data_IF_604617108502
#
_entry.id   IF_604617108502
#
_cell.length_a   1.000
_cell.length_b   1.000
_cell.length_c   1.000
_cell.angle_alpha   90.00
_cell.angle_beta   90.00
_cell.angle_gamma   90.00
#
_symmetry.space_group_name_H-M   'P 1'
#
loop_
_entity.id
_entity.type
_entity.pdbx_description
1 polymer ?
#
# COMPACT_ATOMS: atom_id res chain seq x y z
N UNK A 1 -5.62 -30.56 -20.14
CA UNK A 1 -5.13 -29.33 -19.97
C UNK A 1 -6.18 -28.08 -19.42
N UNK A 2 -6.73 -27.78 -18.43
CA UNK A 2 -7.73 -27.07 -18.77
C UNK A 2 -6.80 -25.76 -18.50
N UNK A 3 -7.40 -24.49 -19.51
CA UNK A 3 -6.93 -23.58 -19.77
C UNK A 3 -8.15 -22.78 -18.82
N UNK A 4 -7.16 -22.30 -17.34
CA UNK A 4 -7.64 -20.97 -16.35
C UNK A 4 -7.78 -19.81 -17.31
N UNK A 5 -9.48 -19.27 -17.58
CA UNK A 5 -9.46 -17.67 -17.75
C UNK A 5 -9.29 -16.71 -16.58
N UNK A 6 -8.07 -16.41 -16.79
CA UNK A 6 -7.60 -15.51 -15.79
C UNK A 6 -6.39 -14.73 -17.02
N UNK A 7 -7.27 -14.36 -17.97
CA UNK A 7 -6.64 -12.89 -18.85
C UNK A 7 -6.99 -12.34 -18.88
N UNK A 8 -6.05 -10.79 -18.24
CA UNK A 8 -6.96 -9.20 -18.51
C UNK A 8 -7.56 -9.41 -17.32
N UNK A 9 -6.84 -8.81 -16.18
CA UNK A 9 -7.38 -7.24 -15.81
C UNK A 9 -6.36 -6.46 -16.53
N UNK A 10 -7.52 -5.51 -17.84
CA UNK A 10 -6.87 -4.79 -18.30
C UNK A 10 -6.21 -3.56 -17.30
N UNK A 11 -4.78 -3.25 -17.74
CA UNK A 11 -4.44 -1.63 -17.06
C UNK A 11 -5.77 -0.65 -17.13
N UNK A 12 -6.64 -0.45 -16.67
CA UNK A 12 -7.86 0.18 -16.10
C UNK A 12 -7.86 0.90 -17.08
N UNK A 13 -8.80 1.74 -17.84
CA UNK A 13 -8.95 2.29 -19.09
C UNK A 13 -9.34 3.66 -17.37
N UNK A 14 -8.00 4.26 -16.76
CA UNK A 14 -8.14 5.03 -16.02
C UNK A 14 -8.37 6.46 -16.39
N UNK A 15 -9.76 6.99 -15.99
CA UNK A 15 -10.09 8.59 -16.14
C UNK A 15 -9.00 9.43 -15.79
N UNK A 16 -8.13 9.79 -16.62
CA UNK A 16 -6.97 10.91 -15.88
C UNK A 16 -8.31 12.21 -15.31
N UNK A 17 -8.41 12.47 -14.72
CA UNK A 17 -9.13 14.09 -14.29
C UNK A 17 -7.89 14.93 -13.62
N UNK A 18 -7.86 15.67 -15.17
CA UNK A 18 -6.98 17.12 -14.68
C UNK A 18 -7.67 17.54 -14.20
N UNK A 19 -7.18 18.07 -12.93
CA UNK A 19 -7.94 19.63 -12.06
C UNK A 19 -6.84 20.55 -12.60
N UNK A 20 -7.36 21.42 -13.62
CA UNK A 20 -7.03 22.43 -13.96
C UNK A 20 -7.28 23.25 -12.96
N UNK A 21 -6.36 24.10 -11.95
CA UNK A 21 -6.41 25.19 -11.44
C UNK A 21 -5.77 26.23 -11.97
N UNK A 22 -6.48 26.95 -12.61
CA UNK A 22 -5.91 28.81 -13.20
C UNK A 22 -6.27 29.22 -12.33
N UNK A 23 -4.87 29.96 -11.26
CA UNK A 23 -4.99 30.74 -10.94
C UNK A 23 -4.00 31.68 -10.86
N UNK A 24 -4.28 32.75 -11.80
CA UNK A 24 -2.95 33.85 -12.41
C UNK A 24 -3.34 34.46 -11.34
N UNK A 25 -1.49 34.74 -10.66
CA UNK A 25 -0.64 35.69 -9.92
C UNK A 25 0.81 36.25 -10.19
N UNK A 26 0.41 37.18 -11.22
CA UNK A 26 1.74 38.27 -12.09
C UNK A 26 2.27 38.51 -10.84
N UNK A 27 3.82 37.90 -10.63
CA UNK A 27 4.57 38.80 -9.52
C UNK A 27 5.29 39.12 -10.57
N UNK A 28 6.17 40.58 -10.18
CA UNK A 28 7.23 40.99 -10.74
C UNK A 28 8.50 40.30 -10.82
N UNK A 29 9.12 39.78 -11.76
CA UNK A 29 10.49 39.02 -12.18
C UNK A 29 11.20 39.91 -11.25
N UNK A 30 12.40 39.87 -10.00
CA UNK A 30 13.16 40.06 -9.71
C UNK A 30 14.45 39.02 -10.14
N UNK A 31 14.92 39.43 -11.28
CA UNK A 31 16.36 38.75 -11.31
C UNK A 31 17.02 38.84 -10.20
N UNK A 32 17.35 37.48 -9.94
CA UNK A 32 18.00 36.99 -8.75
C UNK A 32 19.37 36.03 -9.61
N UNK A 33 20.38 36.58 -9.49
CA UNK A 33 21.50 36.09 -10.31
C UNK A 33 21.61 34.15 -9.72
N UNK A 34 21.09 33.66 -10.52
CA UNK A 34 21.87 32.25 -10.24
C UNK A 34 22.82 31.97 -10.10
N UNK A 35 23.00 31.83 -8.99
CA UNK A 35 24.57 31.21 -8.50
C UNK A 35 24.58 29.63 -8.85
N UNK A 36 25.67 28.88 -10.02
CA UNK A 36 25.36 27.47 -9.82
C UNK A 36 24.90 26.80 -8.63
N UNK A 37 23.94 26.26 -8.73
CA UNK A 37 23.60 25.35 -7.57
C UNK A 37 24.20 24.24 -7.80
N UNK A 38 25.54 23.93 -7.49
CA UNK A 38 25.80 22.76 -6.81
C UNK A 38 25.48 21.70 -7.32
N UNK A 39 24.97 21.10 -7.90
CA UNK A 39 23.47 20.14 -7.88
C UNK A 39 24.81 18.73 -7.37
N UNK A 40 25.14 18.48 -6.15
CA UNK A 40 25.36 17.75 -5.43
C UNK A 40 24.96 16.21 -5.92
N UNK A 41 25.21 15.46 -6.53
CA UNK A 41 24.97 14.22 -7.15
C UNK A 41 25.02 13.78 -5.45
N UNK A 42 23.51 13.29 -5.05
CA UNK A 42 23.01 12.27 -3.90
C UNK A 42 23.72 10.81 -3.98
N UNK A 43 24.43 10.67 -3.73
CA UNK A 43 24.67 9.05 -3.71
C UNK A 43 24.36 8.62 -4.65
N UNK A 44 24.50 7.71 -5.22
CA UNK A 44 23.30 6.85 -5.71
C UNK A 44 22.89 5.78 -5.11
N UNK A 45 21.71 5.81 -4.55
CA UNK A 45 21.21 4.92 -3.59
C UNK A 45 21.62 3.46 -4.05
N UNK A 46 21.87 2.78 -2.74
CA UNK A 46 22.55 0.95 -3.35
C UNK A 46 20.94 0.75 -3.73
N UNK A 47 20.74 0.56 -5.08
CA UNK A 47 19.69 -0.17 -5.65
C UNK A 47 19.58 -1.27 -5.16
N UNK A 48 20.34 -2.06 -4.58
CA UNK A 48 20.41 -3.84 -3.58
C UNK A 48 19.60 -3.66 -2.84
N UNK A 49 19.55 -2.43 -1.47
CA UNK A 49 18.09 -2.69 -0.79
C UNK A 49 16.89 -2.64 -1.08
N UNK A 50 16.47 -2.19 -2.30
CA UNK A 50 15.42 -2.63 -3.15
C UNK A 50 15.24 -4.05 -3.52
N UNK A 51 16.05 -4.66 -3.73
CA UNK A 51 16.13 -6.29 -3.95
C UNK A 51 15.31 -6.92 -3.51
N UNK A 52 14.92 -8.09 -4.30
CA UNK A 52 13.84 -8.84 -3.72
C UNK A 52 13.00 -9.33 -4.39
N UNK A 53 12.50 -10.79 -3.14
CA UNK A 53 10.61 -11.19 -4.06
C UNK A 53 9.69 -10.05 -2.98
N UNK A 54 8.47 -10.01 -3.68
CA UNK A 54 7.30 -8.85 -2.69
C UNK A 54 5.86 -10.05 -2.93
N UNK A 55 5.06 -10.07 -2.27
CA UNK A 55 3.81 -10.95 -2.41
C UNK A 55 2.82 -9.72 -2.16
N UNK A 56 2.06 -9.74 -2.77
CA UNK A 56 0.87 -9.24 -2.45
C UNK A 56 -0.12 -9.29 -1.48
N UNK A 57 -0.24 -7.56 -0.58
CA UNK A 57 -0.86 -7.83 0.84
C UNK A 57 -2.70 -8.50 0.80
N UNK A 58 -2.81 -9.07 1.11
CA UNK A 58 -4.05 -10.38 -0.04
C UNK A 58 -4.28 -11.24 -0.73
N UNK A 59 -3.20 -11.77 -1.04
CA UNK A 59 -2.99 -12.81 -2.40
C UNK A 59 -1.54 -13.46 -2.13
N UNK A 60 -0.82 -14.07 -1.52
CA UNK A 60 0.13 -14.54 -1.34
C UNK A 60 0.74 -15.86 -2.76
N UNK A 61 -0.28 -15.82 -3.83
CA UNK A 61 -0.23 -16.39 -4.97
C UNK A 61 0.47 -15.42 -6.06
N UNK A 62 0.38 -13.62 -5.70
CA UNK A 62 1.08 -12.82 -6.30
C UNK A 62 1.96 -12.44 -6.03
N UNK A 63 3.54 -12.72 -6.87
CA UNK A 63 4.63 -12.13 -6.43
C UNK A 63 5.52 -11.34 -7.76
N UNK A 64 6.38 -10.33 -7.00
CA UNK A 64 6.86 -9.28 -7.75
C UNK A 64 8.33 -9.96 -7.54
N UNK A 65 9.27 -9.64 -8.25
CA UNK A 65 10.25 -10.20 -8.11
C UNK A 65 11.73 -8.66 -8.84
N UNK A 66 11.62 -8.29 -7.64
CA UNK A 66 12.38 -6.39 -7.72
C UNK A 66 13.71 -7.08 -8.11
N UNK A 67 14.61 -6.27 -8.96
CA UNK A 67 16.41 -6.57 -9.11
C UNK A 67 16.63 -5.41 -9.64
N UNK A 68 18.37 -4.92 -9.07
CA UNK A 68 18.70 -3.23 -9.66
C UNK A 68 19.07 -3.92 -11.04
N UNK A 69 19.17 -3.08 -11.97
CA UNK A 69 19.84 -3.06 -13.33
C UNK A 69 19.89 -1.29 -13.54
N UNK A 70 21.29 -1.77 -13.93
CA UNK A 70 21.85 0.17 -14.02
C UNK A 70 21.98 0.95 -12.92
N UNK A 71 21.45 2.00 -13.52
CA UNK A 71 20.93 3.12 -12.50
C UNK A 71 19.35 3.10 -11.78
N UNK A 72 19.07 1.79 -12.63
CA UNK A 72 17.58 1.80 -12.04
C UNK A 72 16.76 0.25 -11.25
N UNK A 73 15.84 0.14 -11.56
CA UNK A 73 14.84 -1.10 -10.89
C UNK A 73 14.24 -1.69 -12.05
N UNK A 74 13.95 -2.93 -12.15
CA UNK A 74 13.58 -3.77 -13.12
C UNK A 74 12.51 -4.59 -12.26
N UNK A 75 11.19 -4.86 -12.06
CA UNK A 75 10.18 -5.25 -11.45
C UNK A 75 9.64 -6.53 -12.92
N UNK A 76 9.50 -7.37 -12.12
CA UNK A 76 9.15 -9.02 -13.04
C UNK A 76 7.93 -9.60 -12.13
N UNK A 77 6.79 -9.67 -13.00
CA UNK A 77 5.71 -10.34 -12.22
C UNK A 77 6.08 -11.91 -12.49
N UNK A 78 6.13 -12.60 -11.49
CA UNK A 78 6.19 -13.79 -11.42
C UNK A 78 5.44 -15.51 -11.87
N UNK A 79 3.97 -14.25 -11.85
CA UNK A 79 2.56 -15.04 -12.46
C UNK A 79 2.89 -15.13 -14.38
N UNK A 80 3.27 -13.71 -14.64
CA UNK A 80 2.97 -13.73 -16.16
C UNK A 80 4.96 -13.40 -17.02
N UNK A 81 5.84 -13.35 -16.32
CA UNK A 81 6.94 -12.90 -16.69
C UNK A 81 7.14 -11.65 -17.25
N UNK A 82 6.13 -10.94 -17.10
CA UNK A 82 6.46 -9.41 -17.34
C UNK A 82 7.66 -8.75 -16.49
N UNK A 83 8.16 -7.69 -17.38
CA UNK A 83 8.80 -6.81 -16.83
C UNK A 83 9.34 -5.63 -17.17
N UNK A 84 9.05 -5.08 -16.31
CA UNK A 84 8.92 -3.30 -16.49
C UNK A 84 10.07 -2.29 -15.34
N UNK A 85 10.59 -1.72 -16.45
CA UNK A 85 11.68 -0.74 -16.21
C UNK A 85 11.29 0.42 -15.40
N UNK A 86 11.93 0.92 -14.31
CA UNK A 86 11.59 1.77 -13.52
C UNK A 86 12.81 2.84 -13.06
N UNK A 87 13.14 4.25 -13.00
CA UNK A 87 14.03 4.99 -12.88
C UNK A 87 13.39 5.77 -11.05
N UNK A 88 15.16 6.25 -10.85
CA UNK A 88 14.53 6.58 -9.31
C UNK A 88 14.55 8.11 -9.49
N UNK A 89 13.16 8.58 -8.98
CA UNK A 89 12.88 10.13 -9.01
C UNK A 89 12.84 10.81 -7.81
N UNK A 90 12.94 9.72 -6.90
CA UNK A 90 13.49 10.43 -5.56
C UNK A 90 14.03 8.82 -4.90
N UNK A 91 14.24 9.30 -3.63
CA UNK A 91 15.50 8.21 -2.53
C UNK A 91 14.07 7.01 -2.58
N UNK A 92 13.34 7.12 -2.20
CA UNK A 92 12.52 5.52 -2.34
C UNK A 92 11.13 5.79 -3.07
N UNK A 93 11.75 6.34 -4.36
CA UNK A 93 10.37 6.89 -5.35
C UNK A 93 11.06 6.41 -6.18
N UNK A 94 10.17 5.41 -7.50
CA UNK A 94 10.79 4.94 -8.86
C UNK A 94 9.45 5.39 -9.60
N UNK A 95 9.60 5.81 -10.91
CA UNK A 95 8.56 5.54 -11.90
C UNK A 95 8.83 4.49 -13.02
N UNK A 96 7.72 3.75 -13.57
CA UNK A 96 7.73 3.51 -14.90
C UNK A 96 8.01 4.20 -15.98
N UNK A 97 9.38 3.81 -16.94
CA UNK A 97 9.80 4.57 -18.02
C UNK A 97 8.63 4.91 -19.13
N UNK A 98 7.95 3.97 -19.83
CA UNK A 98 7.32 4.24 -20.24
C UNK A 98 5.49 4.35 -19.76
N UNK A 99 5.30 4.39 -18.58
CA UNK A 99 4.24 4.43 -17.84
C UNK A 99 4.61 5.52 -16.35
N UNK A 100 4.19 6.88 -16.69
CA UNK A 100 4.66 7.59 -15.41
C UNK A 100 3.71 7.52 -14.32
N UNK A 101 2.78 6.87 -14.41
CA UNK A 101 1.80 6.64 -13.28
C UNK A 101 1.67 5.46 -12.52
N UNK A 102 2.43 4.56 -13.30
CA UNK A 102 3.00 3.28 -12.73
C UNK A 102 4.71 3.58 -11.31
N UNK A 103 3.98 4.03 -9.91
CA UNK A 103 5.15 4.06 -9.40
C UNK A 103 5.21 3.33 -8.09
N UNK A 104 6.57 3.04 -7.87
CA UNK A 104 6.62 1.79 -6.67
C UNK A 104 6.79 3.04 -5.83
N UNK A 105 6.57 3.39 -4.43
CA UNK A 105 7.17 3.93 -3.29
C UNK A 105 6.90 3.17 -2.39
N UNK A 106 8.55 2.81 -1.70
CA UNK A 106 9.17 1.97 -0.98
C UNK A 106 8.87 2.47 0.69
N UNK A 107 8.78 1.97 1.48
CA UNK A 107 8.99 2.06 2.76
C UNK A 107 9.73 1.52 3.67
N UNK A 108 10.71 1.97 4.38
CA UNK A 108 11.93 1.61 5.06
C UNK A 108 11.00 1.85 6.78
N UNK A 109 11.23 0.48 7.08
CA UNK A 109 11.44 0.79 8.60
C UNK A 109 12.50 1.38 9.69
N UNK A 110 11.83 1.69 10.98
CA UNK A 110 12.88 2.32 11.74
C UNK A 110 14.19 1.94 11.64
N UNK A 111 14.80 0.91 11.39
CA UNK A 111 16.06 0.38 11.38
C UNK A 111 17.22 1.18 9.94
N UNK A 112 16.05 1.25 9.04
CA UNK A 112 16.52 1.37 7.44
C UNK A 112 16.00 0.48 6.44
N UNK A 113 15.26 -0.41 6.57
CA UNK A 113 15.22 -1.72 6.13
C UNK A 113 14.01 -1.34 5.19
N UNK A 114 14.38 -1.85 3.93
CA UNK A 114 12.82 -1.89 3.54
C UNK A 114 12.32 -3.16 3.17
N UNK A 115 11.30 -2.82 3.40
CA UNK A 115 9.72 -4.04 3.53
C UNK A 115 8.88 -4.17 3.05
N UNK A 116 8.47 -3.01 2.53
CA UNK A 116 7.30 -2.70 1.74
C UNK A 116 7.55 -1.96 0.56
N UNK A 117 6.82 -2.11 -0.71
CA UNK A 117 6.47 -1.03 -1.80
C UNK A 117 4.85 -1.07 -1.88
N UNK A 118 4.71 0.08 -2.19
CA UNK A 118 3.06 -0.25 -2.49
C UNK A 118 3.56 0.52 -3.88
N UNK A 119 2.79 -0.57 -4.87
CA UNK A 119 2.83 -0.48 -6.56
C UNK A 119 1.20 0.52 -6.95
N UNK A 120 1.24 1.32 -8.13
CA UNK A 120 -0.18 1.43 -8.38
C UNK A 120 -0.39 2.58 -7.26
N UNK A 121 0.27 3.56 -6.56
CA UNK A 121 -0.63 4.25 -5.25
C UNK A 121 -0.84 3.52 -4.32
N UNK A 122 -1.55 2.10 -4.07
CA UNK A 122 -2.60 1.36 -3.52
C UNK A 122 -2.41 0.02 -3.45
N UNK A 123 -1.62 -0.76 -4.64
CA UNK A 123 -1.35 -2.24 -4.09
C UNK A 123 -0.05 -2.26 -2.91
N UNK A 124 -0.25 -2.78 -2.36
CA UNK A 124 0.68 -2.83 -1.12
C UNK A 124 1.44 -4.34 -1.08
N UNK A 125 3.07 -4.39 -1.70
CA UNK A 125 3.47 -5.42 -1.78
C UNK A 125 4.62 -5.83 -0.55
N UNK A 126 4.57 -6.78 0.15
CA UNK A 126 5.52 -7.12 1.54
C UNK A 126 6.74 -8.07 0.88
N UNK A 127 7.81 -7.09 1.03
CA UNK A 127 8.90 -7.80 0.86
C UNK A 127 9.01 -9.41 1.56
N UNK A 128 8.97 -10.65 1.19
CA UNK A 128 9.26 -11.80 1.52
C UNK A 128 10.92 -12.06 2.38
N UNK A 129 10.57 -12.14 3.21
CA UNK A 129 11.64 -11.92 4.41
C UNK A 129 12.77 -13.44 3.14
N UNK A 130 13.84 -13.50 2.85
CA UNK A 130 14.45 -14.37 2.77
C UNK A 130 14.93 -15.71 3.47
N UNK A 131 15.26 -15.00 4.96
CA UNK A 131 15.73 -15.53 5.97
C UNK A 131 14.91 -15.22 6.93
N UNK A 132 13.35 -15.21 6.45
CA UNK A 132 12.20 -15.50 7.79
C UNK A 132 12.67 -17.51 7.65
N UNK A 133 13.12 -17.64 8.58
CA UNK A 133 12.54 -18.83 9.31
C UNK A 133 10.96 -18.65 10.13
N UNK A 134 10.11 -19.11 9.38
CA UNK A 134 9.03 -19.26 9.53
C UNK A 134 8.95 -19.37 11.14
N UNK A 135 8.80 -18.15 11.60
CA UNK A 135 8.64 -18.38 12.96
C UNK A 135 7.40 -18.84 13.76
N UNK A 136 7.23 -20.17 13.78
CA UNK A 136 6.54 -21.35 14.15
C UNK A 136 5.52 -20.19 15.19
N UNK A 137 4.67 -19.75 14.84
CA UNK A 137 3.41 -19.04 16.60
C UNK A 137 3.29 -19.95 16.87
N UNK A 138 3.15 -19.85 18.34
CA UNK A 138 2.65 -20.81 19.32
C UNK A 138 1.43 -20.71 19.33
N UNK A 139 0.67 -21.76 19.46
CA UNK A 139 -1.20 -22.19 19.56
C UNK A 139 -1.51 -20.74 20.09
N UNK A 140 -0.90 -20.38 21.45
CA UNK A 140 -1.49 -19.27 22.10
C UNK A 140 -1.47 -18.51 21.09
N UNK A 141 -0.12 -17.65 20.59
CA UNK A 141 0.10 -16.42 19.54
C UNK A 141 -1.21 -16.52 18.53
N UNK A 142 -0.99 -17.71 17.97
CA UNK A 142 -2.07 -18.20 16.89
C UNK A 142 -3.32 -17.62 17.27
N UNK A 143 -3.65 -18.31 18.44
CA UNK A 143 -5.16 -17.70 19.05
C UNK A 143 -5.38 -16.57 19.33
N UNK A 144 -4.65 -15.28 20.11
CA UNK A 144 -4.54 -14.36 20.03
C UNK A 144 -4.62 -13.53 18.72
N UNK A 145 -4.09 -13.95 17.34
CA UNK A 145 -4.33 -13.25 16.42
C UNK A 145 -5.52 -13.72 15.60
N UNK A 146 -5.84 -14.82 15.91
CA UNK A 146 -7.32 -14.88 15.44
C UNK A 146 -8.62 -13.78 16.22
N UNK A 147 -8.49 -14.49 17.31
CA UNK A 147 -9.49 -13.37 18.10
C UNK A 147 -9.16 -11.82 17.64
N UNK A 148 -8.37 -11.43 17.71
CA UNK A 148 -7.85 -9.92 16.97
C UNK A 148 -8.73 -9.78 14.94
N UNK A 149 -8.63 -10.57 14.47
CA UNK A 149 -9.40 -10.84 13.10
C UNK A 149 -10.64 -10.31 13.65
N UNK A 150 -11.66 -11.11 14.61
CA UNK A 150 -12.94 -11.35 14.55
C UNK A 150 -13.32 -9.91 15.17
N UNK A 151 -11.96 -9.00 15.87
CA UNK A 151 -12.42 -7.88 16.32
C UNK A 151 -12.12 -6.63 15.65
N UNK A 152 -11.45 -6.60 14.54
CA UNK A 152 -10.99 -5.61 13.59
C UNK A 152 -12.06 -5.24 12.30
N UNK A 153 -12.72 -6.65 12.19
CA UNK A 153 -13.13 -6.11 10.64
C UNK A 153 -14.76 -5.64 11.08
N UNK A 154 -15.64 -5.94 12.34
CA UNK A 154 -16.65 -5.46 12.81
C UNK A 154 -16.21 -3.92 12.95
N UNK A 155 -15.26 -3.32 13.71
CA UNK A 155 -14.33 -2.45 14.38
C UNK A 155 -14.29 -1.12 13.07
N UNK A 156 -13.53 -2.08 11.77
CA UNK A 156 -13.77 -1.34 10.92
C UNK A 156 -14.61 -0.65 10.46
N UNK A 157 -15.84 -1.37 9.90
CA UNK A 157 -17.30 -1.22 9.47
C UNK A 157 -17.77 -0.29 10.37
N UNK A 158 -17.74 -0.58 11.53
CA UNK A 158 -18.06 0.42 12.34
C UNK A 158 -17.53 2.01 12.47
N UNK A 159 -15.88 1.99 12.48
CA UNK A 159 -16.01 3.15 12.25
C UNK A 159 -16.21 4.01 11.02
N UNK A 160 -15.81 3.15 9.89
CA UNK A 160 -16.43 3.94 8.27
C UNK A 160 -17.56 4.14 8.10
N UNK A 161 -18.49 3.13 8.62
CA UNK A 161 -20.11 3.56 8.90
C UNK A 161 -20.82 4.89 9.41
N UNK A 162 -19.67 4.86 10.71
CA UNK A 162 -19.85 6.14 11.80
C UNK A 162 -19.82 7.50 10.97
N UNK A 163 -19.09 7.37 9.88
CA UNK A 163 -18.42 8.47 9.38
C UNK A 163 -18.14 9.95 10.24
N UNK A 164 -17.57 9.81 11.62
CA UNK A 164 -17.37 10.35 12.59
C UNK A 164 -15.71 10.46 13.30
N UNK A 165 -15.10 11.64 13.13
CA UNK A 165 -13.55 11.74 13.68
C UNK A 165 -13.08 11.09 14.68
N UNK A 166 -13.53 11.28 15.48
CA UNK A 166 -13.55 10.44 16.44
C UNK A 166 -13.77 8.62 16.93
N UNK A 167 -14.62 8.17 15.73
CA UNK A 167 -14.92 7.33 15.98
C UNK A 167 -13.83 6.45 15.07
N UNK A 168 -13.43 6.96 13.55
CA UNK A 168 -12.20 6.84 13.14
C UNK A 168 -11.00 6.73 13.69
N UNK A 169 -10.58 7.87 14.20
CA UNK A 169 -9.75 7.91 15.02
C UNK A 169 -9.52 7.15 16.31
N UNK A 170 -9.98 6.57 17.07
CA UNK A 170 -10.07 5.50 17.99
C UNK A 170 -10.20 4.35 17.31
N UNK A 171 -10.65 3.63 15.96
CA UNK A 171 -10.44 2.53 15.59
C UNK A 171 -8.73 2.79 14.88
N UNK A 172 -8.22 3.72 14.32
CA UNK A 172 -7.03 3.70 14.56
C UNK A 172 -6.42 3.54 15.70
N UNK A 173 -6.23 4.44 16.59
CA UNK A 173 -5.17 4.28 17.78
C UNK A 173 -5.51 2.86 18.23
N UNK A 174 -6.68 2.73 18.08
CA UNK A 174 -6.88 0.94 19.35
C UNK A 174 -6.12 -0.18 18.10
N UNK A 175 -6.66 -0.30 16.71
CA UNK A 175 -5.93 -1.17 15.95
C UNK A 175 -4.73 -1.25 15.39
N UNK A 176 -4.17 0.54 14.99
CA UNK A 176 -2.84 -0.05 14.07
C UNK A 176 -1.61 0.48 15.30
N UNK A 177 -0.56 -0.38 14.53
CA UNK A 177 1.09 -0.13 15.61
C UNK A 177 1.29 1.59 15.43
N UNK A 178 1.61 2.10 16.20
CA UNK A 178 1.96 3.51 16.47
C UNK A 178 2.88 4.24 15.36
N UNK A 179 3.67 2.96 15.16
CA UNK A 179 5.09 3.25 13.45
C UNK A 179 3.98 3.85 12.35
N UNK A 180 2.94 2.72 11.70
CA UNK A 180 2.46 2.65 11.17
C UNK A 180 1.17 4.50 11.29
N UNK A 181 0.84 4.87 12.48
CA UNK A 181 0.11 5.73 12.69
C UNK A 181 0.86 6.90 12.21
N UNK A 182 2.05 7.07 12.65
CA UNK A 182 3.38 8.20 12.53
C UNK A 182 3.48 7.66 10.83
N UNK A 183 3.92 6.68 10.10
CA UNK A 183 4.09 7.20 8.65
C UNK A 183 3.08 7.67 7.77
N UNK A 184 1.81 7.17 8.13
CA UNK A 184 0.40 7.91 7.40
C UNK A 184 -0.37 9.10 7.89
N UNK A 185 0.03 9.45 9.29
CA UNK A 185 -0.29 10.44 9.86
C UNK A 185 -1.89 9.91 10.22
N UNK A 186 -2.35 10.10 11.77
CA UNK A 186 -3.73 10.05 11.88
C UNK A 186 -4.72 11.42 10.72
N UNK A 187 -4.65 12.02 10.44
CA UNK A 187 -5.37 13.03 9.81
C UNK A 187 -5.67 12.79 8.13
N UNK A 188 -4.60 12.15 7.57
CA UNK A 188 -4.79 11.78 6.38
C UNK A 188 -5.31 10.91 6.26
N UNK A 189 -5.29 9.42 7.26
CA UNK A 189 -5.88 8.35 7.21
C UNK A 189 -7.67 8.47 7.57
N UNK A 190 -8.07 9.66 8.21
CA UNK A 190 -8.79 10.05 8.77
C UNK A 190 -9.90 10.36 7.49
N UNK A 191 -9.32 11.18 6.78
CA UNK A 191 -9.63 12.11 5.86
C UNK A 191 -10.24 10.67 4.28
N UNK A 192 -9.52 10.02 4.55
CA UNK A 192 -9.66 8.71 3.35
C UNK A 192 -11.03 7.91 3.85
N UNK A 193 -10.55 7.82 5.18
CA UNK A 193 -12.01 6.73 5.58
C UNK A 193 -13.28 7.43 5.76
N UNK A 194 -13.17 8.66 5.87
CA UNK A 194 -14.34 9.47 5.11
C UNK A 194 -14.44 9.94 3.92
N UNK A 195 -13.66 9.88 2.86
CA UNK A 195 -13.81 9.52 1.30
C UNK A 195 -14.69 8.78 0.75
N UNK A 196 -14.10 7.68 1.70
CA UNK A 196 -14.75 5.99 1.12
C UNK A 196 -16.17 6.24 2.00
N UNK A 197 -16.40 6.64 2.84
CA UNK A 197 -17.99 6.88 3.35
C UNK A 197 -18.41 7.44 2.28
N UNK A 198 -18.14 8.74 1.85
CA UNK A 198 -18.92 9.48 0.88
C UNK A 198 -19.13 8.58 -0.13
N UNK A 199 -18.08 7.94 -0.81
CA UNK A 199 -18.36 7.46 -2.07
C UNK A 199 -19.35 6.21 -1.74
N UNK A 200 -18.83 5.29 -0.72
CA UNK A 200 -20.14 3.96 -0.46
C UNK A 200 -21.54 3.86 0.18
N UNK A 201 -21.41 5.04 1.08
CA UNK A 201 -22.63 5.28 1.86
C UNK A 201 -22.76 4.63 3.01
N UNK A 202 -21.46 3.67 3.35
CA UNK A 202 -20.87 3.28 4.42
C UNK A 202 -20.60 1.64 3.72
N UNK A 203 -20.54 1.06 4.74
CA UNK A 203 -19.91 -0.75 4.06
C UNK A 203 -20.79 -1.65 4.81
N UNK A 204 -20.50 -2.98 4.14
CA UNK A 204 -21.16 -4.12 4.65
C UNK A 204 -20.17 -5.37 4.86
N UNK A 205 -19.66 -5.81 5.45
CA UNK A 205 -18.72 -6.92 5.90
C UNK A 205 -19.11 -7.95 4.74
N UNK A 206 -18.74 -8.45 4.11
CA UNK A 206 -19.16 -9.77 3.27
C UNK A 206 -18.92 -10.85 3.82
N UNK A 207 -17.77 -11.72 3.61
CA UNK A 207 -17.07 -12.34 3.82
C UNK A 207 -15.57 -11.92 4.67
N UNK A 208 -14.78 -12.82 5.67
CA UNK A 208 -13.28 -12.59 6.28
C UNK A 208 -12.76 -13.95 5.56
N UNK A 209 -11.80 -13.77 5.51
CA UNK A 209 -10.74 -14.67 5.45
C UNK A 209 -9.23 -14.63 5.80
N UNK A 210 -9.04 -15.32 7.07
CA UNK A 210 -7.34 -15.14 7.60
C UNK A 210 -6.97 -16.10 6.12
N UNK A 211 -5.85 -15.87 5.40
CA UNK A 211 -4.67 -15.97 4.85
C UNK A 211 -3.78 -16.94 5.76
N UNK A 212 -3.11 -16.09 5.88
CA UNK A 212 -2.43 -16.78 7.45
C UNK A 212 -2.86 -16.29 8.50
N UNK A 213 -1.74 -16.82 9.81
CA UNK A 213 -1.89 -16.46 11.17
C UNK A 213 -1.40 -14.98 11.38
N UNK A 214 -0.58 -14.15 10.42
CA UNK A 214 -0.28 -12.76 10.62
C UNK A 214 -0.89 -11.93 9.25
N UNK A 215 -2.06 -12.26 8.76
CA UNK A 215 -2.12 -11.82 7.38
C UNK A 215 -4.03 -11.93 7.21
N UNK A 216 -4.46 -10.99 7.27
CA UNK A 216 -6.19 -11.04 7.39
C UNK A 216 -6.15 -10.18 6.42
N UNK A 217 -7.25 -10.89 5.86
CA UNK A 217 -8.26 -10.42 4.83
C UNK A 217 -9.87 -10.35 4.68
N UNK A 218 -10.48 -9.41 4.50
CA UNK A 218 -12.10 -8.97 4.32
C UNK A 218 -12.68 -8.59 3.29
N UNK A 219 -13.81 -8.99 2.32
CA UNK A 219 -14.38 -8.29 1.12
C UNK A 219 -15.28 -7.53 2.30
N UNK A 220 -15.69 -6.47 1.71
CA UNK A 220 -16.90 -5.53 2.10
C UNK A 220 -17.93 -5.03 1.02
N UNK A 221 -18.90 -4.66 0.89
CA UNK A 221 -19.59 -4.31 -0.05
C UNK A 221 -20.21 -3.23 0.10
N UNK A 222 -20.08 -1.98 -0.64
CA UNK A 222 -20.89 -0.91 -0.48
C UNK A 222 -22.63 -0.49 -0.25
N UNK A 223 -22.90 0.62 0.62
CA UNK A 223 -24.50 0.03 1.00
C UNK A 223 -24.89 1.14 -0.04
N UNK A 224 -24.58 1.58 -0.59
CA UNK A 224 -25.26 2.70 -2.03
C UNK A 224 -24.74 2.47 -3.70
N UNK A 225 -23.57 1.66 -3.81
CA UNK A 225 -23.27 1.01 -4.95
C UNK A 225 -23.05 -0.62 -4.96
N UNK A 226 -23.00 -0.99 -5.92
CA UNK A 226 -22.67 -2.34 -5.78
C UNK A 226 -21.31 -2.54 -6.61
N UNK A 227 -20.51 -1.71 -5.31
CA UNK A 227 -19.23 -2.04 -5.41
C UNK A 227 -18.68 -2.88 -4.37
N UNK A 228 -17.72 -3.79 -4.82
CA UNK A 228 -17.05 -4.58 -3.55
C UNK A 228 -15.52 -4.07 -3.52
N UNK A 229 -15.39 -4.08 -2.11
CA UNK A 229 -13.63 -4.35 -1.73
C UNK A 229 -13.05 -4.70 -1.22
N UNK A 230 -11.69 -5.55 -0.65
CA UNK A 230 -10.92 -6.04 -0.18
C UNK A 230 -9.97 -5.25 0.95
N UNK A 231 -10.37 -5.50 2.10
CA UNK A 231 -9.16 -5.01 3.02
C UNK A 231 -8.51 -5.98 3.42
N UNK A 232 -7.01 -5.64 3.37
CA UNK A 232 -6.21 -6.55 3.85
C UNK A 232 -5.24 -5.83 4.63
N UNK A 233 -4.37 -6.93 5.38
CA UNK A 233 -3.71 -6.33 6.64
C UNK A 233 -2.57 -7.46 7.57
N UNK A 234 -1.34 -7.20 7.78
CA UNK A 234 -1.01 -7.45 8.56
C UNK A 234 -0.79 -7.15 10.01
N UNK A 235 -0.37 -8.53 10.90
CA UNK A 235 -0.80 -8.32 12.70
C UNK A 235 0.85 -8.42 13.26
N UNK A 236 1.23 -7.45 13.90
CA UNK A 236 2.52 -8.14 14.86
C UNK A 236 1.81 -8.91 15.89
N UNK A 237 2.83 -10.14 16.90
CA UNK A 237 2.38 -10.85 17.78
C UNK A 237 1.37 -9.81 18.86
N UNK A 238 1.17 -8.53 19.10
CA UNK A 238 0.67 -8.05 19.88
C UNK A 238 -1.25 -7.83 19.89
N UNK A 239 -1.35 -8.68 17.99
CA UNK A 239 -2.61 -7.95 17.12
C UNK A 239 -2.77 -6.43 16.75
N UNK A 240 -1.77 -5.29 16.92
CA UNK A 240 -1.77 -4.42 16.03
C UNK A 240 -1.55 -4.20 14.59
N UNK A 241 -2.46 -3.97 13.68
CA UNK A 241 -2.46 -3.66 12.41
C UNK A 241 -0.70 -2.86 11.72
N UNK A 242 0.13 -3.60 11.44
CA UNK A 242 1.72 -3.22 10.99
C UNK A 242 1.48 -2.45 9.40
N UNK A 243 0.59 -3.36 8.56
CA UNK A 243 0.83 -3.26 6.64
C UNK A 243 -1.19 -3.20 6.45
N UNK A 244 -1.34 -2.28 6.17
CA UNK A 244 -2.76 -1.84 6.14
C UNK A 244 -3.16 -1.51 4.52
N UNK A 245 -3.86 -2.28 3.57
CA UNK A 245 -4.68 -1.80 2.17
C UNK A 245 -5.49 -2.40 1.85
N UNK A 246 -6.67 -1.56 0.94
CA UNK A 246 -8.11 -1.78 0.06
C UNK A 246 -7.30 -1.82 -1.39
N UNK A 247 -8.32 -2.54 -1.41
CA UNK A 247 -8.02 -2.92 -3.45
C UNK A 247 -9.67 -2.72 -3.34
N UNK A 248 -10.35 -2.54 -4.77
CA UNK A 248 -11.76 -2.44 -5.24
C UNK A 248 -11.60 -3.07 -6.08
#
# INVERSE_FOLDING_TARGET
MKTSPFLSRPIGSYLSFTLAIILALVLPISLLANKPQKITRQPAADLKQFEGTYQLLGDQNLKLQISAVGSGLTLKELWSNREISFQQKADLNFVAAEHPEFTLDFVQDKSGTINQVTAFKRDIWIKANANATEKKLSAAETARLNQSYQKIFPAFQEAINANATDKIQSFLKTYLDESLISALTLEKLTVQAKEMYQKTGGIMLDTTKPINPETGAANFKSKNQAVSFQMSFTLNPAGKITNFGLQE
#
